data_IF_106102534360
#
_entry.id   IF_106102534360
#
_cell.length_a   1.000
_cell.length_b   1.000
_cell.length_c   1.000
_cell.angle_alpha   90.00
_cell.angle_beta   90.00
_cell.angle_gamma   90.00
#
_symmetry.space_group_name_H-M   'P 1'
#
loop_
_entity.id
_entity.type
_entity.pdbx_description
1 polymer ?
#
# COMPACT_ATOMS: atom_id res chain seq x y z
N UNK A 1 10.36 -4.92 10.14
CA UNK A 1 9.58 -3.45 10.22
C UNK A 1 10.08 -2.24 10.66
N UNK A 2 10.71 -2.18 11.74
CA UNK A 2 10.81 -1.17 12.72
C UNK A 2 12.56 -0.67 12.36
N UNK A 3 13.23 -1.76 11.87
CA UNK A 3 14.60 -1.33 11.76
C UNK A 3 14.72 -1.17 10.29
N UNK A 4 14.22 -1.54 8.97
CA UNK A 4 14.28 -1.13 7.60
C UNK A 4 13.35 -0.19 7.68
N UNK A 5 12.14 0.35 8.19
CA UNK A 5 11.21 1.44 8.33
C UNK A 5 12.21 2.43 7.71
N UNK A 6 12.99 3.20 8.55
CA UNK A 6 13.68 4.41 7.95
C UNK A 6 14.07 4.14 6.43
N UNK A 7 15.03 3.45 6.00
CA UNK A 7 15.36 3.36 4.62
C UNK A 7 14.36 3.10 3.90
N UNK A 8 13.44 2.03 3.37
CA UNK A 8 12.36 2.17 3.26
C UNK A 8 11.19 4.04 2.81
N UNK A 9 11.22 4.63 3.97
CA UNK A 9 10.42 5.80 3.54
C UNK A 9 11.58 6.49 3.43
N UNK A 10 12.57 6.74 3.61
CA UNK A 10 13.66 7.40 2.80
C UNK A 10 13.61 7.25 0.76
N UNK A 11 13.75 6.27 0.62
CA UNK A 11 13.49 5.26 -0.64
C UNK A 11 12.51 5.91 -1.14
N UNK A 12 11.11 6.50 -0.52
CA UNK A 12 10.15 6.74 -0.57
C UNK A 12 10.08 7.44 -1.13
N UNK A 13 10.82 9.05 -0.21
CA UNK A 13 10.99 10.25 -1.11
C UNK A 13 11.78 10.67 -1.79
N UNK A 14 12.58 9.63 -2.14
CA UNK A 14 13.55 9.95 -3.76
C UNK A 14 12.89 9.74 -5.05
N UNK A 15 11.17 8.86 -4.51
CA UNK A 15 10.45 8.75 -5.89
C UNK A 15 9.73 9.69 -6.07
N UNK A 16 9.60 10.63 -5.10
CA UNK A 16 9.11 12.18 -5.64
C UNK A 16 7.88 12.30 -4.32
N UNK A 17 7.11 11.73 -3.46
CA UNK A 17 5.85 12.11 -2.61
C UNK A 17 6.15 13.01 -1.55
N UNK A 18 5.73 14.24 -2.30
CA UNK A 18 5.36 15.61 -1.32
C UNK A 18 5.55 15.57 0.03
N UNK A 19 6.42 14.68 0.86
CA UNK A 19 6.42 14.93 2.18
C UNK A 19 6.79 16.50 2.80
N UNK A 20 6.12 16.55 3.73
CA UNK A 20 6.11 17.85 4.37
C UNK A 20 7.43 18.36 5.16
N UNK A 21 8.09 19.45 5.54
CA UNK A 21 9.50 19.42 5.74
C UNK A 21 9.55 20.57 6.99
N UNK A 22 10.61 20.38 7.67
CA UNK A 22 11.34 20.95 8.79
C UNK A 22 11.79 21.98 7.56
N UNK A 23 12.11 23.38 8.67
CA UNK A 23 13.24 24.14 8.42
C UNK A 23 14.19 23.92 7.52
N UNK A 24 14.92 22.49 8.12
CA UNK A 24 16.18 22.67 8.01
C UNK A 24 15.68 21.25 6.67
N UNK A 25 14.94 21.02 6.10
CA UNK A 25 14.56 20.20 4.82
C UNK A 25 14.45 19.12 4.71
N UNK A 26 14.48 18.26 6.44
CA UNK A 26 14.16 17.07 6.89
C UNK A 26 12.76 16.85 6.47
N UNK A 27 12.55 15.07 6.60
CA UNK A 27 10.92 14.69 6.54
C UNK A 27 10.31 15.40 7.72
N UNK A 28 9.39 16.33 7.54
CA UNK A 28 8.51 16.77 9.12
C UNK A 28 7.67 15.40 9.37
N UNK A 29 7.93 15.27 10.79
CA UNK A 29 7.42 13.94 11.90
C UNK A 29 6.27 14.68 12.81
N UNK A 30 5.07 14.05 13.15
CA UNK A 30 4.34 14.64 13.88
C UNK A 30 3.85 13.79 15.18
N UNK A 31 3.48 13.59 16.50
CA UNK A 31 3.03 12.75 17.43
C UNK A 31 1.86 12.15 16.84
N UNK A 32 1.76 11.36 17.25
CA UNK A 32 0.93 10.13 17.29
C UNK A 32 0.77 9.47 18.63
N UNK A 33 -0.28 8.52 18.23
CA UNK A 33 -1.14 7.77 19.97
C UNK A 33 -0.20 6.50 19.48
N UNK A 34 0.30 6.12 20.97
CA UNK A 34 1.43 5.20 21.41
C UNK A 34 2.50 4.93 20.90
N UNK A 35 3.11 6.19 20.64
CA UNK A 35 4.62 6.65 20.65
C UNK A 35 5.40 7.32 21.51
N UNK A 36 6.14 6.35 22.43
CA UNK A 36 7.46 6.89 23.72
C UNK A 36 8.52 6.95 23.01
N UNK A 37 9.63 8.18 23.50
CA UNK A 37 11.16 7.51 24.00
C UNK A 37 11.80 6.71 24.89
N UNK A 38 12.84 6.16 24.83
CA UNK A 38 13.23 5.54 26.18
C UNK A 38 12.50 4.43 26.81
N UNK A 39 11.68 3.47 26.03
CA UNK A 39 11.29 2.51 26.36
C UNK A 39 9.80 2.48 27.67
N UNK A 40 8.87 3.87 27.09
CA UNK A 40 7.30 4.09 27.81
C UNK A 40 7.81 5.76 28.26
N UNK A 41 8.75 6.64 28.00
CA UNK A 41 9.44 7.95 28.56
C UNK A 41 8.06 8.60 27.93
N UNK A 42 8.98 9.86 27.56
CA UNK A 42 8.32 11.05 26.94
C UNK A 42 7.73 10.57 25.55
N UNK A 43 6.60 11.40 24.97
CA UNK A 43 5.96 11.22 23.68
C UNK A 43 6.61 11.55 22.50
N UNK A 44 7.23 10.57 21.91
CA UNK A 44 8.03 10.60 20.37
C UNK A 44 6.70 11.26 19.51
N UNK A 45 7.42 11.88 18.12
CA UNK A 45 6.88 11.95 17.10
C UNK A 45 7.62 11.57 16.06
N UNK A 46 7.47 10.56 15.56
CA UNK A 46 7.70 9.26 14.55
C UNK A 46 7.08 9.43 13.11
N UNK A 47 5.46 9.80 13.48
CA UNK A 47 4.64 9.85 12.46
C UNK A 47 5.35 11.16 11.13
N UNK A 48 6.16 10.37 9.96
CA UNK A 48 6.05 11.41 8.57
C UNK A 48 4.89 11.51 8.51
N UNK A 49 4.80 12.87 7.59
CA UNK A 49 3.32 13.22 6.84
C UNK A 49 3.48 14.07 5.73
N UNK A 50 2.21 14.07 4.68
CA UNK A 50 2.46 14.73 3.70
C UNK A 50 1.24 15.64 3.98
N UNK A 51 1.37 16.66 4.92
CA UNK A 51 0.20 17.34 5.80
C UNK A 51 -0.99 15.95 6.05
N UNK A 52 -2.36 15.86 5.91
CA UNK A 52 -3.18 15.06 6.30
C UNK A 52 -3.68 14.42 5.36
N UNK A 53 -2.84 14.51 3.87
CA UNK A 53 -2.91 13.72 2.72
C UNK A 53 -1.62 12.55 2.34
N UNK A 54 -1.45 12.19 3.58
CA UNK A 54 -0.22 11.28 3.04
C UNK A 54 -0.57 9.94 2.59
N UNK A 55 -1.63 9.43 2.54
CA UNK A 55 -1.93 8.06 1.72
C UNK A 55 -2.46 8.53 0.77
N UNK A 56 -3.00 9.60 -0.19
CA UNK A 56 -3.19 10.00 -1.49
C UNK A 56 -1.42 9.98 -2.01
N UNK A 57 -0.99 11.24 -1.37
CA UNK A 57 0.71 11.19 -1.89
C UNK A 57 1.04 9.91 -2.59
N UNK A 58 0.98 8.82 -1.61
CA UNK A 58 1.64 7.55 -1.50
C UNK A 58 1.55 6.70 -2.72
N UNK A 59 0.08 6.63 -2.70
CA UNK A 59 -0.50 5.95 -3.72
C UNK A 59 -0.22 6.65 -4.91
N UNK A 60 -0.26 7.95 -5.31
CA UNK A 60 0.12 8.54 -6.51
C UNK A 60 1.35 8.03 -6.93
N UNK A 61 2.58 8.22 -5.87
CA UNK A 61 3.77 8.20 -6.20
C UNK A 61 3.78 6.60 -6.67
N UNK A 62 3.60 5.71 -6.06
CA UNK A 62 3.60 4.16 -5.97
C UNK A 62 3.33 4.34 -7.55
N UNK A 63 2.03 4.76 -8.24
CA UNK A 63 1.29 4.60 -9.13
C UNK A 63 2.05 5.18 -10.26
N UNK A 64 3.06 6.50 -9.84
CA UNK A 64 3.92 6.43 -10.82
C UNK A 64 5.12 6.02 -11.23
N UNK A 65 5.43 5.52 -10.44
CA UNK A 65 6.45 4.61 -10.55
C UNK A 65 6.87 3.14 -11.18
N UNK A 66 5.01 2.56 -10.78
CA UNK A 66 4.83 1.74 -11.79
C UNK A 66 4.63 2.83 -13.75
N UNK A 67 4.29 3.17 -13.54
CA UNK A 67 4.49 3.65 -14.94
C UNK A 67 5.84 3.82 -15.08
N UNK A 68 6.49 4.56 -14.87
CA UNK A 68 7.82 4.75 -14.86
C UNK A 68 8.24 3.37 -15.42
N UNK A 69 8.27 2.31 -14.41
CA UNK A 69 8.95 0.46 -14.19
C UNK A 69 8.12 -0.16 -15.81
N UNK A 70 6.89 0.20 -16.38
CA UNK A 70 6.23 -0.30 -17.53
C UNK A 70 5.68 -1.51 -16.40
N UNK A 71 5.24 -1.65 -15.25
CA UNK A 71 4.58 -2.64 -14.81
C UNK A 71 3.14 -2.90 -15.80
N UNK A 72 2.83 -3.99 -16.23
CA UNK A 72 1.65 -4.10 -16.38
C UNK A 72 0.27 -4.54 -15.41
N UNK A 73 -0.55 -3.80 -15.84
CA UNK A 73 -1.30 -3.08 -14.62
C UNK A 73 -2.67 -3.63 -15.52
N UNK A 74 -3.53 -4.34 -14.78
CA UNK A 74 -5.19 -4.82 -15.32
C UNK A 74 -5.81 -4.12 -14.78
N UNK A 75 -5.91 -3.13 -15.40
CA UNK A 75 -6.92 -1.98 -14.01
C UNK A 75 -8.68 -2.61 -14.81
N UNK A 76 -9.58 -2.69 -13.13
CA UNK A 76 -10.81 -2.94 -13.59
C UNK A 76 -11.04 -4.34 -13.35
N UNK A 77 -10.00 -4.85 -13.00
CA UNK A 77 -10.35 -6.64 -13.32
C UNK A 77 -10.10 -7.42 -11.42
N UNK A 78 -11.77 -7.93 -11.35
CA UNK A 78 -12.37 -8.30 -10.51
C UNK A 78 -11.43 -10.13 -9.89
N UNK A 79 -10.69 -10.22 -9.23
CA UNK A 79 -10.10 -11.50 -8.96
C UNK A 79 -11.12 -12.33 -8.18
N UNK A 80 -11.86 -13.48 -8.93
CA UNK A 80 -13.13 -14.37 -8.43
C UNK A 80 -12.70 -15.17 -7.22
N UNK A 81 -11.53 -16.30 -7.63
CA UNK A 81 -10.88 -17.31 -6.79
C UNK A 81 -10.17 -17.32 -7.40
N UNK A 82 -9.05 -18.29 -6.06
CA UNK A 82 -7.61 -18.95 -6.02
C UNK A 82 -7.80 -19.99 -7.13
N UNK A 83 -6.94 -20.45 -7.88
CA UNK A 83 -6.91 -21.82 -8.70
C UNK A 83 -6.01 -22.72 -7.84
N UNK A 84 -6.45 -23.89 -7.38
CA UNK A 84 -5.26 -24.68 -6.70
C UNK A 84 -5.15 -25.77 -7.85
N UNK A 85 -4.13 -26.72 -7.76
CA UNK A 85 -3.73 -27.70 -8.16
C UNK A 85 -4.09 -28.63 -7.83
N UNK A 86 -3.91 -30.29 -8.06
CA UNK A 86 -4.09 -31.81 -7.27
C UNK A 86 -2.93 -31.66 -5.80
N UNK A 87 -2.27 -31.02 -5.76
CA UNK A 87 -1.27 -31.02 -5.11
C UNK A 87 -1.56 -30.02 -3.55
N UNK A 88 -2.37 -29.19 -3.99
CA UNK A 88 -3.01 -28.06 -3.08
C UNK A 88 -2.40 -26.81 -3.23
N UNK A 89 -1.10 -26.88 -4.09
CA UNK A 89 -0.42 -25.57 -4.38
C UNK A 89 -1.35 -24.84 -5.11
N UNK A 90 -0.79 -23.24 -4.97
CA UNK A 90 -2.05 -21.94 -5.45
C UNK A 90 -1.42 -21.77 -6.87
N UNK A 91 -2.04 -21.91 -7.99
CA UNK A 91 -1.55 -21.59 -9.20
C UNK A 91 -1.73 -20.94 -9.94
N UNK A 92 -2.58 -19.88 -9.57
CA UNK A 92 -3.13 -18.56 -9.93
C UNK A 92 -4.17 -18.23 -9.48
N UNK A 93 -5.33 -17.36 -10.16
CA UNK A 93 -6.54 -16.94 -9.89
C UNK A 93 -7.63 -17.06 -11.63
N UNK A 94 -8.56 -16.97 -11.13
CA UNK A 94 -9.95 -16.79 -12.01
C UNK A 94 -9.96 -14.88 -11.62
N UNK A 95 -10.37 -14.28 -12.71
CA UNK A 95 -10.57 -13.09 -12.62
C UNK A 95 -11.38 -12.45 -13.81
N UNK A 96 -12.31 -11.86 -13.81
CA UNK A 96 -13.38 -11.09 -14.42
C UNK A 96 -13.27 -9.45 -14.43
N UNK A 97 -12.88 -9.53 -16.28
CA UNK A 97 -12.88 -7.69 -16.65
C UNK A 97 -14.13 -7.58 -16.57
N UNK A 98 -14.53 -5.63 -15.70
CA UNK A 98 -15.52 -5.35 -15.65
C UNK A 98 -16.02 -4.73 -17.10
N UNK A 99 -15.08 -4.50 -17.60
CA UNK A 99 -15.33 -3.80 -18.57
C UNK A 99 -15.68 -4.06 -20.32
N UNK A 100 -15.43 -5.41 -20.39
CA UNK A 100 -15.97 -6.65 -21.00
C UNK A 100 -17.16 -7.61 -20.89
N UNK A 101 -17.04 -8.40 -19.41
CA UNK A 101 -17.46 -9.40 -18.72
C UNK A 101 -16.79 -10.23 -19.08
N UNK A 102 -15.62 -10.75 -19.50
CA UNK A 102 -14.34 -11.48 -19.69
C UNK A 102 -14.10 -12.13 -18.61
N UNK A 103 -14.31 -14.09 -18.69
CA UNK A 103 -12.98 -14.34 -17.43
C UNK A 103 -12.31 -14.94 -18.30
N UNK A 104 -11.41 -14.82 -16.63
CA UNK A 104 -9.99 -15.37 -17.77
C UNK A 104 -8.89 -15.75 -16.93
N UNK A 105 -7.89 -16.83 -16.65
CA UNK A 105 -7.54 -17.93 -15.66
C UNK A 105 -5.94 -16.93 -15.75
N UNK A 106 -5.87 -16.18 -14.65
CA UNK A 106 -4.44 -15.79 -14.44
C UNK A 106 -3.37 -16.71 -14.02
N UNK A 107 -2.89 -17.66 -15.06
CA UNK A 107 -1.87 -18.48 -14.07
C UNK A 107 -0.83 -18.15 -13.67
N UNK A 108 -0.33 -18.27 -12.43
CA UNK A 108 1.08 -17.52 -12.07
C UNK A 108 1.74 -19.10 -10.89
N UNK A 109 3.13 -18.52 -10.84
CA UNK A 109 4.11 -19.33 -10.42
C UNK A 109 4.00 -18.53 -9.01
N UNK A 110 3.68 -17.71 -8.35
CA UNK A 110 3.54 -16.76 -7.12
C UNK A 110 1.82 -15.71 -6.87
N UNK A 111 1.42 -16.02 -6.35
CA UNK A 111 0.07 -14.96 -6.59
C UNK A 111 -0.09 -14.63 -4.81
N UNK A 112 -0.23 -13.15 -5.09
CA UNK A 112 0.28 -12.51 -3.69
C UNK A 112 -1.09 -11.63 -3.80
N UNK A 113 -1.79 -12.02 -2.75
CA UNK A 113 -2.66 -11.30 -2.29
C UNK A 113 -2.57 -9.91 -1.41
N UNK A 114 -3.23 -9.01 -1.94
CA UNK A 114 -2.88 -7.59 -1.46
C UNK A 114 -4.74 -6.72 -1.42
N UNK A 115 -5.52 -7.29 -1.12
CA UNK A 115 -6.89 -6.95 -1.56
C UNK A 115 -7.37 -5.99 -0.56
N UNK A 116 -6.54 -5.29 0.53
CA UNK A 116 -7.16 -4.34 1.54
C UNK A 116 -8.27 -4.99 2.29
N UNK A 117 -9.11 -4.17 3.49
CA UNK A 117 -9.67 -4.48 4.53
C UNK A 117 -10.94 -3.16 4.53
N UNK A 118 -11.84 -3.59 5.67
CA UNK A 118 -12.72 -2.44 6.05
C UNK A 118 -14.31 -2.66 5.81
N UNK A 119 -14.84 -3.14 4.89
CA UNK A 119 -16.58 -3.11 4.97
C UNK A 119 -17.55 -3.74 5.38
N UNK A 120 -16.85 -4.68 6.97
CA UNK A 120 -17.72 -5.61 7.37
C UNK A 120 -18.46 -5.28 9.00
N UNK A 121 -18.47 -3.98 9.04
CA UNK A 121 -19.37 -3.15 9.67
C UNK A 121 -20.43 -2.52 9.03
N UNK A 122 -21.61 -2.53 9.77
CA UNK A 122 -22.91 -1.65 9.21
C UNK A 122 -21.96 0.21 8.94
N UNK A 123 -22.26 0.60 8.21
CA UNK A 123 -22.07 2.65 7.84
C UNK A 123 -23.31 2.48 7.95
N UNK A 124 -23.45 3.13 9.86
CA UNK A 124 -24.95 3.82 9.59
C UNK A 124 -24.84 5.30 9.69
N UNK A 125 -25.73 5.47 8.39
CA UNK A 125 -25.70 7.19 8.08
C UNK A 125 -26.38 7.86 8.87
N UNK A 126 -26.59 8.09 9.94
CA UNK A 126 -27.30 8.96 10.21
C UNK A 126 -27.34 10.38 9.66
#
# INVERSE_FOLDING_TARGET
MCKTGPEAILETRTHGPAFSRLDDGRIYQRPFGGQSKNFGGEQAARTAAAADRTGHALLHTLYQQNLKNHTTIFSEWYALDLVKNQDGAVVGCTALCIETGEVVYFKARATVLATGGGRAYLSVHH
#
